data_IF_764853220599
#
_entry.id   IF_764853220599
#
_cell.length_a   1.000
_cell.length_b   1.000
_cell.length_c   1.000
_cell.angle_alpha   90.00
_cell.angle_beta   90.00
_cell.angle_gamma   90.00
#
_symmetry.space_group_name_H-M   'P 1'
#
loop_
_entity.id
_entity.type
_entity.pdbx_description
1 polymer ?
#
# COMPACT_ATOMS: atom_id res chain seq x y z
N UNK A 1 2.64 -5.60 22.83
CA UNK A 1 3.66 -6.46 22.02
C UNK A 1 3.48 -6.61 20.21
N UNK A 2 4.56 -6.47 19.48
CA UNK A 2 4.03 -6.54 18.24
C UNK A 2 4.08 -8.18 17.17
N UNK A 3 3.19 -8.53 16.89
CA UNK A 3 2.91 -10.15 16.38
C UNK A 3 2.93 -10.16 14.81
N UNK A 4 4.16 -11.27 14.64
CA UNK A 4 4.12 -11.59 13.03
C UNK A 4 3.44 -12.86 13.12
N UNK A 5 3.04 -13.15 11.49
CA UNK A 5 2.23 -13.87 11.24
C UNK A 5 2.61 -14.07 9.68
N UNK A 6 2.70 -15.16 9.44
CA UNK A 6 3.03 -15.24 7.93
C UNK A 6 1.65 -15.09 7.01
N UNK A 7 0.44 -15.13 7.42
CA UNK A 7 -0.63 -14.95 6.55
C UNK A 7 -0.68 -13.47 6.38
N UNK A 8 -0.03 -12.76 5.10
CA UNK A 8 -0.24 -11.11 5.04
C UNK A 8 -1.48 -10.62 5.42
N UNK A 9 -2.34 -10.60 5.73
CA UNK A 9 -3.42 -10.08 5.92
C UNK A 9 -3.60 -9.83 7.29
N UNK A 10 -3.24 -10.95 8.21
CA UNK A 10 -3.11 -10.70 9.71
C UNK A 10 -2.18 -9.85 9.99
N UNK A 11 -1.13 -10.05 9.40
CA UNK A 11 0.09 -9.55 9.69
C UNK A 11 0.47 -8.09 9.02
N UNK A 12 -0.38 -7.40 8.48
CA UNK A 12 -0.54 -6.27 8.22
C UNK A 12 -1.45 -5.54 9.21
N UNK A 13 -2.31 -5.92 8.91
CA UNK A 13 -3.16 -5.73 10.35
C UNK A 13 -2.73 -5.41 11.92
N UNK A 14 -1.46 -6.53 12.06
CA UNK A 14 -1.14 -6.04 13.41
C UNK A 14 0.10 -5.06 13.31
N UNK A 15 0.40 -5.02 12.29
CA UNK A 15 1.69 -3.63 11.59
C UNK A 15 1.12 -2.66 11.98
N UNK A 16 -0.05 -2.42 11.61
CA UNK A 16 -0.90 -1.29 11.40
C UNK A 16 -1.24 -0.80 12.62
N UNK A 17 -2.04 -1.72 13.17
CA UNK A 17 -2.50 -1.49 14.30
C UNK A 17 -1.30 -1.07 15.16
N UNK A 18 -0.32 -1.60 14.95
CA UNK A 18 1.59 -1.13 16.36
C UNK A 18 1.67 0.24 15.78
N UNK A 19 2.01 0.06 14.74
CA UNK A 19 2.32 1.59 14.19
C UNK A 19 1.55 3.06 14.16
N UNK A 20 0.06 2.79 14.12
CA UNK A 20 -1.21 3.15 14.42
C UNK A 20 -0.93 4.66 15.84
N UNK A 21 -0.41 3.42 16.80
CA UNK A 21 -0.36 3.92 18.15
C UNK A 21 1.09 5.12 18.43
N UNK A 22 1.86 4.08 17.71
CA UNK A 22 3.38 5.51 17.42
C UNK A 22 3.16 6.47 16.59
N UNK A 23 2.28 6.37 16.29
CA UNK A 23 1.95 8.06 15.32
C UNK A 23 1.22 8.71 15.57
N UNK A 24 0.29 8.23 16.81
CA UNK A 24 -0.73 9.12 17.63
C UNK A 24 0.04 9.95 18.83
N UNK A 25 1.28 8.55 19.61
CA UNK A 25 2.06 9.35 20.45
C UNK A 25 3.26 10.06 19.96
N UNK A 26 3.22 10.59 19.07
CA UNK A 26 4.40 11.59 18.08
C UNK A 26 3.64 12.58 17.50
N UNK A 27 2.06 12.36 17.67
CA UNK A 27 1.29 13.25 16.77
C UNK A 27 2.38 13.57 15.16
N UNK A 28 2.54 12.62 14.30
CA UNK A 28 3.22 12.64 13.50
C UNK A 28 2.53 11.49 12.50
N UNK A 29 1.68 11.79 11.41
CA UNK A 29 1.21 10.59 10.10
C UNK A 29 2.52 11.09 9.03
N UNK A 30 2.90 9.69 9.04
CA UNK A 30 3.78 9.62 7.53
C UNK A 30 3.34 7.77 7.60
N UNK A 31 3.82 7.42 6.04
CA UNK A 31 3.48 6.01 5.62
C UNK A 31 4.93 5.44 6.15
N UNK A 32 3.83 4.38 7.19
CA UNK A 32 4.61 3.55 7.39
C UNK A 32 5.27 1.48 6.74
N UNK A 33 6.10 1.38 6.42
CA UNK A 33 6.59 0.06 5.59
C UNK A 33 7.21 -0.62 6.56
N UNK A 34 6.85 -2.23 6.56
CA UNK A 34 7.39 -3.49 6.91
C UNK A 34 7.94 -4.01 6.40
N UNK A 35 9.52 -4.39 6.04
CA UNK A 35 10.21 -5.48 5.32
C UNK A 35 9.94 -6.95 6.31
N UNK A 36 9.68 -7.93 5.67
CA UNK A 36 9.78 -9.09 6.73
C UNK A 36 10.26 -10.30 5.59
N UNK A 37 11.71 -11.21 6.41
CA UNK A 37 12.20 -12.21 5.50
C UNK A 37 11.03 -13.44 5.56
N UNK A 38 9.57 -13.36 6.31
CA UNK A 38 9.05 -14.46 5.83
C UNK A 38 8.52 -14.64 5.03
N UNK A 39 8.51 -15.72 4.57
CA UNK A 39 7.62 -15.87 3.04
C UNK A 39 5.83 -16.05 3.55
N UNK A 40 5.45 -15.18 2.88
CA UNK A 40 3.93 -14.76 3.52
C UNK A 40 2.84 -14.94 2.81
N UNK A 41 2.41 -15.77 2.97
CA UNK A 41 0.88 -15.79 2.07
C UNK A 41 -0.78 -15.31 2.14
N UNK A 42 -1.29 -15.16 1.00
CA UNK A 42 -2.54 -15.12 1.06
C UNK A 42 -3.83 -15.79 0.76
N UNK A 43 -5.06 -15.31 1.24
CA UNK A 43 -5.76 -16.70 1.06
C UNK A 43 -6.99 -16.66 -0.06
N UNK A 44 -7.05 -16.76 -1.43
CA UNK A 44 -7.28 -16.80 -2.50
C UNK A 44 -8.46 -17.95 -2.70
N UNK A 45 -9.69 -18.02 -2.93
CA UNK A 45 -10.97 -19.00 -2.97
C UNK A 45 -10.46 -19.87 -2.26
N UNK A 46 -10.07 -20.12 -1.01
CA UNK A 46 -10.06 -20.77 0.08
C UNK A 46 -8.29 -21.82 -0.15
N UNK A 47 -8.03 -21.00 -1.12
CA UNK A 47 -6.49 -21.98 -1.17
C UNK A 47 -5.36 -20.71 -0.48
N UNK A 48 -4.55 -21.46 0.17
CA UNK A 48 -2.69 -20.56 0.79
C UNK A 48 -2.58 -20.81 -0.70
N UNK A 49 -1.78 -19.36 -1.06
CA UNK A 49 -1.33 -18.79 -2.31
C UNK A 49 0.29 -18.01 -1.38
N UNK A 50 1.81 -18.59 -2.08
CA UNK A 50 2.67 -18.31 -1.19
C UNK A 50 3.64 -17.72 -3.09
N UNK A 51 3.82 -16.44 -2.54
CA UNK A 51 4.41 -15.62 -3.60
C UNK A 51 4.74 -14.31 -3.31
N UNK A 52 6.11 -14.02 -3.75
CA UNK A 52 6.77 -12.92 -3.40
C UNK A 52 5.77 -11.35 -3.20
N UNK A 53 5.29 -11.12 -2.48
CA UNK A 53 3.96 -10.36 -2.29
C UNK A 53 3.98 -8.87 -1.07
N UNK A 54 3.69 -7.80 -1.63
CA UNK A 54 2.94 -6.83 -0.81
C UNK A 54 1.81 -7.04 -0.60
N UNK A 55 1.44 -6.40 0.59
CA UNK A 55 0.18 -5.71 1.09
C UNK A 55 0.13 -4.42 1.93
N UNK A 56 -1.00 -3.40 1.17
CA UNK A 56 -1.04 -2.35 1.93
C UNK A 56 -3.11 -2.37 1.91
N UNK A 57 -2.97 -1.20 1.99
CA UNK A 57 -4.90 -0.06 2.07
C UNK A 57 -4.43 0.48 1.07
N UNK A 58 -5.77 0.50 -0.21
CA UNK A 58 -6.38 1.21 -0.96
C UNK A 58 -6.55 2.99 -0.30
N UNK A 59 -6.19 3.57 -0.67
CA UNK A 59 -6.84 4.99 -0.29
C UNK A 59 -6.09 4.99 0.83
N UNK A 60 -5.10 4.72 1.11
CA UNK A 60 -4.76 4.56 3.04
C UNK A 60 -3.73 5.43 3.59
N UNK A 61 -3.39 6.62 2.66
CA UNK A 61 -1.84 7.56 2.55
C UNK A 61 -2.08 8.21 3.85
N UNK A 62 -3.49 9.06 4.07
CA UNK A 62 -3.48 10.11 5.17
C UNK A 62 -4.52 9.50 6.10
N UNK A 63 -4.55 8.04 6.50
CA UNK A 63 -5.28 7.56 7.67
C UNK A 63 -3.87 6.60 8.63
N UNK A 64 -4.32 7.28 10.27
CA UNK A 64 -3.91 6.95 10.88
C UNK A 64 -3.14 5.72 10.87
N UNK A 65 -4.61 4.76 10.75
CA UNK A 65 -4.79 3.25 10.64
C UNK A 65 -3.98 2.82 9.78
N UNK A 66 -4.33 3.05 8.60
CA UNK A 66 -4.01 2.17 7.38
C UNK A 66 -2.89 2.88 6.14
N UNK A 67 -2.05 3.98 6.45
CA UNK A 67 -0.63 4.25 5.92
C UNK A 67 0.28 3.49 6.12
N UNK A 68 0.36 2.38 5.69
CA UNK A 68 1.50 1.45 6.39
C UNK A 68 1.22 -0.24 5.50
N UNK A 69 2.16 -0.87 4.95
CA UNK A 69 2.11 -1.40 4.18
C UNK A 69 3.49 -2.60 4.48
N UNK A 70 2.96 -3.66 4.34
CA UNK A 70 3.55 -5.21 4.39
C UNK A 70 4.62 -5.61 3.36
N UNK A 71 5.54 -5.59 3.14
CA UNK A 71 6.39 -6.31 1.87
C UNK A 71 7.32 -7.05 2.24
N UNK A 72 7.62 -8.54 1.38
CA UNK A 72 8.43 -9.53 1.71
C UNK A 72 9.37 -9.42 0.93
N UNK A 73 10.67 -9.10 1.87
CA UNK A 73 12.53 -8.82 0.85
C UNK A 73 12.28 -10.17 0.65
N UNK A 74 12.77 -9.55 -0.91
CA UNK A 74 13.32 -9.71 -2.03
C UNK A 74 13.62 -9.11 -2.77
N UNK A 75 15.64 -9.07 -2.99
CA UNK A 75 16.43 -8.04 -3.82
C UNK A 75 15.83 -7.55 -4.98
N UNK A 76 15.37 -8.70 -6.01
CA UNK A 76 15.29 -8.14 -7.44
C UNK A 76 14.03 -7.15 -7.60
N UNK A 77 12.86 -7.47 -6.72
CA UNK A 77 11.35 -7.09 -6.86
C UNK A 77 11.32 -6.02 -5.72
N UNK A 78 11.96 -5.83 -4.37
CA UNK A 78 11.91 -5.10 -3.66
C UNK A 78 11.36 -3.43 -4.17
N UNK A 79 12.49 -3.22 -5.05
CA UNK A 79 11.94 -1.75 -5.44
C UNK A 79 10.46 -1.59 -5.93
N UNK A 80 10.30 -2.72 -7.02
CA UNK A 80 8.52 -2.76 -7.32
C UNK A 80 7.70 -2.85 -6.77
N UNK A 81 7.67 -3.84 -5.27
CA UNK A 81 6.53 -4.05 -4.70
C UNK A 81 6.75 -2.85 -3.50
N UNK A 82 7.29 -2.18 -3.21
CA UNK A 82 7.32 -0.77 -2.18
C UNK A 82 6.55 0.48 -3.27
N UNK A 83 7.15 1.01 -4.64
CA UNK A 83 6.02 1.45 -5.43
C UNK A 83 4.99 0.93 -5.61
N UNK A 84 4.54 -0.22 -5.96
CA UNK A 84 3.49 -1.18 -5.66
C UNK A 84 2.28 -0.60 -4.59
N UNK A 85 2.43 -0.67 -3.61
CA UNK A 85 1.77 -0.36 -2.47
C UNK A 85 2.15 0.98 -2.36
N UNK A 86 2.60 1.82 -2.01
CA UNK A 86 2.77 2.80 -2.23
C UNK A 86 1.61 3.58 -2.96
N UNK A 87 1.36 2.99 -3.98
CA UNK A 87 0.50 3.41 -5.25
C UNK A 87 -0.91 2.82 -5.06
N UNK A 88 -1.43 1.69 -4.28
CA UNK A 88 -2.05 1.55 -3.86
C UNK A 88 -2.42 2.57 -2.57
N UNK A 89 -1.75 2.94 -1.57
CA UNK A 89 -2.20 3.85 -0.83
C UNK A 89 -2.47 5.46 -1.35
N UNK A 90 -2.01 5.53 -2.34
CA UNK A 90 -2.34 6.84 -3.15
C UNK A 90 -3.76 6.60 -3.58
N UNK A 91 -3.94 5.32 -4.12
CA UNK A 91 -5.44 5.39 -4.67
C UNK A 91 -5.36 4.30 -5.81
N UNK A 92 -4.56 4.11 -6.28
CA UNK A 92 -4.35 2.72 -7.46
C UNK A 92 -4.82 1.91 -7.19
N UNK A 93 -6.05 1.45 -8.25
CA UNK A 93 -6.15 -0.02 -8.32
C UNK A 93 -5.28 -0.98 -9.27
N UNK A 94 -5.08 -2.42 -9.39
CA UNK A 94 -4.36 -3.03 -10.33
C UNK A 94 -4.74 -2.84 -11.69
N UNK A 95 -3.48 -2.85 -12.21
CA UNK A 95 -4.36 -2.47 -14.02
C UNK A 95 -4.72 -3.69 -14.56
N UNK A 96 -5.49 -3.55 -15.67
CA UNK A 96 -6.19 -5.05 -16.20
C UNK A 96 -7.93 -5.69 -15.80
N UNK A 97 -8.38 -6.09 -16.49
CA UNK A 97 -9.83 -6.98 -15.61
C UNK A 97 -9.12 -7.51 -14.40
N UNK A 98 -10.46 -7.54 -13.29
CA UNK A 98 -11.62 -6.59 -13.21
C UNK A 98 -11.90 -5.42 -12.95
N UNK A 99 -10.38 -4.55 -13.20
CA UNK A 99 -10.26 -3.32 -12.24
C UNK A 99 -10.33 -2.21 -13.11
N UNK A 100 -9.58 -2.58 -14.70
CA UNK A 100 -9.39 -1.41 -15.96
C UNK A 100 -9.55 -2.20 -16.89
N UNK A 101 -9.27 -1.04 -17.75
CA UNK A 101 -9.13 -1.11 -18.91
C UNK A 101 -7.80 -1.39 -19.89
N UNK A 102 -6.54 -0.85 -19.01
CA UNK A 102 -5.31 -0.56 -18.76
C UNK A 102 -4.87 -2.28 -19.35
N UNK A 103 -3.54 -2.21 -19.81
CA UNK A 103 -2.69 -3.62 -20.33
C UNK A 103 -1.93 -4.01 -18.66
N UNK A 104 -2.61 -4.82 -18.04
CA UNK A 104 -1.77 -5.79 -17.14
C UNK A 104 -0.12 -5.78 -17.61
N UNK A 105 0.98 -6.41 -16.88
CA UNK A 105 1.99 -6.64 -16.92
C UNK A 105 2.95 -5.64 -17.05
N UNK A 106 2.46 -4.45 -17.96
CA UNK A 106 3.43 -3.53 -18.31
C UNK A 106 4.08 -2.57 -17.14
N UNK A 107 3.42 -2.43 -16.15
CA UNK A 107 3.58 -0.88 -15.38
C UNK A 107 3.70 -1.32 -14.08
N UNK A 108 3.47 -0.21 -13.13
CA UNK A 108 3.87 -0.56 -11.15
C UNK A 108 2.78 -1.37 -11.12
N UNK A 109 1.32 -0.90 -11.63
CA UNK A 109 0.51 -1.70 -11.03
C UNK A 109 -0.15 -3.07 -11.52
N UNK A 110 0.59 -3.50 -12.27
CA UNK A 110 0.27 -5.13 -12.86
C UNK A 110 0.23 -5.70 -11.07
N UNK A 111 -0.70 -6.75 -11.57
CA UNK A 111 -1.02 -7.63 -10.55
C UNK A 111 0.18 -8.67 -10.43
N UNK A 112 1.31 -9.09 -10.84
CA UNK A 112 2.35 -9.69 -10.56
C UNK A 112 3.30 -8.72 -11.42
N UNK A 113 4.75 -9.18 -10.75
CA UNK A 113 5.76 -9.08 -11.17
C UNK A 113 6.30 -9.64 -12.32
N UNK A 114 6.57 -8.98 -13.38
CA UNK A 114 7.07 -9.56 -14.47
C UNK A 114 8.92 -9.64 -14.73
N UNK A 115 9.29 -10.76 -14.31
CA UNK A 115 10.69 -10.46 -14.45
C UNK A 115 11.38 -10.21 -15.69
N UNK A 116 10.96 -10.21 -17.00
CA UNK A 116 11.56 -10.15 -18.28
C UNK A 116 10.95 -8.43 -18.37
N UNK A 117 10.05 -7.58 -17.99
CA UNK A 117 9.72 -6.53 -17.98
C UNK A 117 9.81 -5.50 -16.89
N UNK A 118 10.42 -5.31 -15.85
CA UNK A 118 11.23 -5.07 -15.13
C UNK A 118 10.29 -3.30 -15.04
N UNK A 119 8.76 -3.14 -14.67
CA UNK A 119 7.84 -2.12 -14.63
C UNK A 119 8.56 -0.64 -13.99
N UNK A 120 8.69 0.20 -14.99
CA UNK A 120 9.11 1.40 -14.26
C UNK A 120 8.63 2.06 -14.61
N UNK A 121 6.92 2.20 -15.31
CA UNK A 121 6.68 3.17 -15.72
C UNK A 121 4.61 3.30 -14.65
N UNK A 122 4.00 4.32 -14.47
CA UNK A 122 2.65 3.95 -14.41
C UNK A 122 1.64 4.07 -15.64
N UNK A 123 0.50 3.63 -15.60
CA UNK A 123 -0.09 3.20 -16.43
C UNK A 123 -1.44 4.46 -16.55
N UNK A 124 -2.13 4.87 -17.58
CA UNK A 124 -2.81 5.73 -17.56
C UNK A 124 -4.17 5.82 -16.72
N UNK A 125 -4.07 4.17 -16.16
CA UNK A 125 -5.64 4.41 -15.36
C UNK A 125 -4.77 4.31 -13.92
N UNK A 126 -3.76 4.18 -13.57
CA UNK A 126 -3.06 4.64 -12.77
C UNK A 126 -2.74 6.07 -12.31
N UNK A 127 -2.40 6.85 -13.47
CA UNK A 127 -2.45 8.36 -13.20
C UNK A 127 -3.85 8.59 -13.02
N UNK A 128 -4.90 8.59 -13.39
CA UNK A 128 -5.91 8.94 -13.49
C UNK A 128 -6.23 8.95 -11.99
N UNK A 129 -6.21 7.54 -11.51
CA UNK A 129 -6.40 6.83 -10.11
C UNK A 129 -5.54 7.76 -8.89
N UNK A 130 -4.97 8.30 -9.16
CA UNK A 130 -3.54 9.09 -8.34
C UNK A 130 -4.48 10.58 -8.70
N UNK A 131 -4.61 11.11 -9.46
CA UNK A 131 -5.39 12.42 -9.61
C UNK A 131 -6.82 12.43 -9.29
N UNK A 132 -7.68 11.28 -9.21
CA UNK A 132 -9.33 11.22 -8.30
C UNK A 132 -8.67 11.17 -6.83
N UNK A 133 -7.68 10.34 -6.51
CA UNK A 133 -7.19 10.53 -4.86
C UNK A 133 -6.70 11.64 -4.34
N UNK A 134 -6.15 12.76 -5.53
CA UNK A 134 -5.41 14.04 -4.71
C UNK A 134 -6.93 14.88 -4.57
N UNK A 135 -7.76 15.45 -5.47
CA UNK A 135 -8.55 15.53 -5.51
C UNK A 135 -10.03 15.47 -4.30
N UNK A 136 -10.11 13.87 -3.61
CA UNK A 136 -10.53 13.79 -2.53
C UNK A 136 -10.01 13.99 -1.21
N UNK A 137 -11.14 14.65 -0.50
CA UNK A 137 -11.15 14.92 0.78
C UNK A 137 -9.83 13.56 1.87
N UNK A 138 -9.42 12.70 1.59
CA UNK A 138 -8.94 11.37 2.00
C UNK A 138 -7.29 11.68 1.39
N UNK A 139 -6.46 12.70 0.38
CA UNK A 139 -5.91 13.24 0.41
C UNK A 139 -4.92 14.31 1.38
N UNK A 140 -5.71 14.97 2.21
CA UNK A 140 -5.54 16.08 3.47
C UNK A 140 -4.07 15.83 3.51
N UNK A 141 -3.85 15.25 4.14
CA UNK A 141 -1.78 15.24 4.55
C UNK A 141 -0.74 15.22 3.93
N UNK A 142 -1.14 15.42 2.37
CA UNK A 142 -0.36 15.46 1.22
C UNK A 142 -0.84 16.52 0.08
N UNK A 143 -1.60 16.96 0.82
CA UNK A 143 -1.54 18.49 -0.05
C UNK A 143 -1.12 19.66 0.27
N UNK A 144 -0.62 20.69 -0.66
CA UNK A 144 0.41 21.07 -0.52
C UNK A 144 -0.50 22.59 0.37
N UNK A 145 -1.61 22.40 1.01
CA UNK A 145 -2.13 23.67 1.57
C UNK A 145 -1.34 23.63 2.97
N UNK A 146 -1.35 24.74 3.51
CA UNK A 146 -0.25 25.10 4.78
C UNK A 146 -1.58 24.84 5.93
N UNK A 147 -2.29 23.77 6.29
CA UNK A 147 -3.18 23.85 7.58
C UNK A 147 -2.46 22.82 8.43
N UNK A 148 -1.66 23.35 9.51
CA UNK A 148 -1.30 22.68 10.74
C UNK A 148 -1.81 22.15 11.14
N UNK A 149 -1.44 20.40 11.16
CA UNK A 149 -2.61 19.10 11.35
C UNK A 149 -2.87 19.46 13.05
N UNK A 150 -4.22 19.40 12.88
CA UNK A 150 -4.89 19.79 14.21
C UNK A 150 -5.49 17.83 14.73
N UNK A 151 -4.66 17.44 15.51
CA UNK A 151 -4.76 16.05 16.16
C UNK A 151 -5.96 15.75 17.47
N UNK A 152 -6.68 17.02 17.37
CA UNK A 152 -7.94 17.11 18.17
C UNK A 152 -9.16 16.36 17.09
N UNK A 153 -8.75 16.57 15.60
CA UNK A 153 -10.25 16.36 15.01
C UNK A 153 -10.07 15.39 14.45
N UNK A 154 -9.14 14.57 14.26
CA UNK A 154 -9.26 13.32 13.77
C UNK A 154 -9.93 11.87 14.78
N UNK A 155 -11.24 12.08 14.79
CA UNK A 155 -11.79 11.16 15.33
C UNK A 155 -11.84 9.56 14.41
N UNK A 156 -12.51 8.61 15.15
CA UNK A 156 -12.47 7.57 15.00
C UNK A 156 -12.43 7.06 13.42
#
# INVERSE_FOLDING_TARGET
MFAMDENASTYLKNYCDFQSKRKVAMKRLYLSVLLTGLDIFHVNNGKTVRANSGRGYTRGMCSVRKSCALLEWEPKTIGFLLAHEIGHSLGMSHDGPPYNLCRDQRHIMAVRYHPNHHPISWSSCSIQSLKQFLMSGKSWCIRQEKRRINFKTVRQ
#
